data_IF_783668748505
#
_entry.id   IF_783668748505
#
_cell.length_a   1.000
_cell.length_b   1.000
_cell.length_c   1.000
_cell.angle_alpha   90.00
_cell.angle_beta   90.00
_cell.angle_gamma   90.00
#
_symmetry.space_group_name_H-M   'P 1'
#
loop_
_entity.id
_entity.type
_entity.pdbx_description
1 polymer ?
#
# COMPACT_ATOMS: atom_id res chain seq x y z
N UNK A 1 -2.36 3.55 22.35
CA UNK A 1 -2.54 5.22 21.33
C UNK A 1 -3.89 6.05 21.71
N UNK A 2 -3.58 7.34 21.55
CA UNK A 2 -4.12 8.01 22.03
C UNK A 2 -4.53 8.83 20.25
N UNK A 3 -5.97 9.09 20.48
CA UNK A 3 -6.86 9.96 19.63
C UNK A 3 -6.91 11.79 19.79
N UNK A 4 -6.43 12.76 18.55
CA UNK A 4 -6.48 13.95 19.17
C UNK A 4 -7.54 14.53 18.11
N UNK A 5 -8.07 15.67 18.50
CA UNK A 5 -9.25 16.55 17.45
C UNK A 5 -8.74 17.56 17.21
N UNK A 6 -7.57 18.18 16.80
CA UNK A 6 -7.02 19.32 16.50
C UNK A 6 -7.39 20.64 15.35
N UNK A 7 -8.19 19.33 14.97
CA UNK A 7 -8.96 19.87 13.35
C UNK A 7 -10.54 19.97 13.28
N UNK A 8 -10.88 19.77 14.38
CA UNK A 8 -12.05 20.04 14.90
C UNK A 8 -13.11 19.33 13.99
N UNK A 9 -12.71 17.34 13.91
CA UNK A 9 -13.96 16.72 13.19
C UNK A 9 -14.71 16.67 13.82
N UNK A 10 -16.12 16.48 12.94
CA UNK A 10 -17.13 16.03 13.94
C UNK A 10 -17.67 14.22 14.81
N UNK A 11 -17.96 14.55 15.90
CA UNK A 11 -17.87 13.42 16.78
C UNK A 11 -17.81 12.26 16.62
N UNK A 12 -18.82 11.87 15.54
CA UNK A 12 -18.68 10.54 15.01
C UNK A 12 -17.81 9.90 13.93
N UNK A 13 -16.77 10.93 13.92
CA UNK A 13 -15.31 10.93 13.13
C UNK A 13 -14.34 10.26 14.39
N UNK A 14 -14.45 11.33 14.96
CA UNK A 14 -13.43 10.97 16.41
C UNK A 14 -13.53 9.35 17.30
N UNK A 15 -14.79 9.24 17.26
CA UNK A 15 -15.65 8.11 17.70
C UNK A 15 -14.96 6.91 16.96
N UNK A 16 -15.17 7.13 15.51
CA UNK A 16 -14.78 5.74 14.54
C UNK A 16 -13.06 5.51 14.93
N UNK A 17 -12.45 6.55 15.10
CA UNK A 17 -10.84 6.31 15.19
C UNK A 17 -10.49 5.42 16.24
N UNK A 18 -11.17 6.35 17.41
CA UNK A 18 -11.00 5.80 19.01
C UNK A 18 -11.38 3.82 19.17
N UNK A 19 -12.79 3.79 18.16
CA UNK A 19 -13.32 2.41 17.87
C UNK A 19 -12.47 1.31 17.45
N UNK A 20 -11.64 2.12 16.22
CA UNK A 20 -11.14 1.14 15.26
C UNK A 20 -10.11 0.01 15.71
N UNK A 21 -11.16 -1.14 15.15
CA UNK A 21 -11.20 -2.51 15.94
C UNK A 21 -10.20 -3.16 14.93
N UNK A 22 -8.92 -2.41 14.36
CA UNK A 22 -7.95 -3.32 13.41
C UNK A 22 -7.49 -4.51 14.35
N UNK A 23 -7.37 -5.69 13.86
CA UNK A 23 -6.78 -7.01 14.56
C UNK A 23 -6.36 -8.00 13.55
N UNK A 24 -5.16 -8.69 14.31
CA UNK A 24 -4.59 -9.54 13.58
C UNK A 24 -5.17 -10.79 14.09
N UNK A 25 -6.53 -11.13 14.73
CA UNK A 25 -7.08 -12.20 15.06
C UNK A 25 -5.82 -12.89 16.62
N UNK A 26 -5.90 -14.10 16.13
CA UNK A 26 -5.24 -14.83 17.17
C UNK A 26 -3.30 -14.90 16.49
N UNK A 27 -3.12 -14.46 15.56
CA UNK A 27 -1.55 -14.02 14.71
C UNK A 27 -0.88 -13.47 15.73
N UNK A 28 0.48 -14.05 15.44
CA UNK A 28 1.71 -13.45 16.37
C UNK A 28 2.10 -12.33 15.28
N UNK A 29 1.44 -12.25 13.44
CA UNK A 29 1.63 -10.95 12.84
C UNK A 29 0.86 -11.32 11.97
N UNK A 30 -0.08 -10.22 11.62
CA UNK A 30 -0.73 -9.88 10.10
C UNK A 30 0.10 -9.38 9.31
N UNK A 31 -0.72 -10.03 7.79
CA UNK A 31 0.12 -9.96 6.71
C UNK A 31 0.54 -8.36 6.25
N UNK A 32 -0.33 -7.34 6.63
CA UNK A 32 -0.13 -6.10 6.53
C UNK A 32 1.09 -5.53 7.55
N UNK A 33 1.63 -5.86 8.51
CA UNK A 33 2.03 -6.36 9.41
C UNK A 33 3.55 -6.55 9.07
N UNK A 34 3.69 -7.41 8.39
CA UNK A 34 4.35 -8.63 7.90
C UNK A 34 5.13 -7.84 6.87
N UNK A 35 4.59 -7.22 6.44
CA UNK A 35 5.16 -6.70 4.61
C UNK A 35 5.26 -5.57 5.12
N UNK A 36 5.27 -4.58 6.30
CA UNK A 36 5.80 -3.20 6.58
C UNK A 36 7.15 -3.55 7.31
N UNK A 37 7.47 -2.18 7.72
CA UNK A 37 9.01 -2.26 8.45
C UNK A 37 9.16 -2.76 9.97
N UNK A 38 9.93 -3.73 10.38
CA UNK A 38 9.97 -4.19 11.22
C UNK A 38 10.07 -3.30 12.52
N UNK A 39 11.10 -2.01 12.32
CA UNK A 39 11.09 -1.20 13.17
C UNK A 39 9.46 -0.63 13.51
N UNK A 40 8.65 -0.23 12.66
CA UNK A 40 7.53 0.14 12.96
C UNK A 40 6.17 -0.69 14.00
N UNK A 41 6.44 -1.65 13.64
CA UNK A 41 5.53 -3.02 14.10
C UNK A 41 6.42 -2.90 15.49
N UNK A 42 7.53 -3.22 16.34
CA UNK A 42 8.27 -3.07 17.23
C UNK A 42 7.65 -1.89 18.00
N UNK A 43 7.99 -0.73 17.06
CA UNK A 43 7.98 0.58 18.19
C UNK A 43 6.56 0.57 18.49
N UNK A 44 5.18 0.30 17.30
CA UNK A 44 4.19 0.65 17.57
C UNK A 44 3.10 -0.63 18.49
N UNK A 45 4.12 -1.78 19.37
CA UNK A 45 3.66 -2.25 20.08
C UNK A 45 3.86 -1.65 21.13
N UNK A 46 5.73 -1.60 21.39
CA UNK A 46 5.87 -1.38 22.73
C UNK A 46 5.37 0.14 23.39
N UNK A 47 5.32 1.16 22.27
CA UNK A 47 4.74 2.61 22.47
C UNK A 47 3.47 3.05 22.16
N UNK A 48 2.97 1.82 22.57
CA UNK A 48 1.35 2.35 21.78
C UNK A 48 0.50 3.33 22.55
N UNK A 49 0.99 3.42 24.40
CA UNK A 49 0.29 4.02 24.91
C UNK A 49 1.04 5.49 24.62
N UNK A 50 1.67 5.85 24.14
CA UNK A 50 2.45 7.09 23.58
C UNK A 50 2.35 7.42 22.22
N UNK A 51 2.01 6.78 21.63
CA UNK A 51 1.54 7.48 20.11
C UNK A 51 0.53 8.10 19.82
N UNK A 52 0.21 9.16 19.25
CA UNK A 52 -1.13 10.09 19.27
C UNK A 52 -0.92 10.28 17.83
N UNK A 53 -2.55 10.20 17.40
CA UNK A 53 -2.88 10.29 16.02
C UNK A 53 -4.03 11.62 16.06
N UNK A 54 -4.01 12.08 15.28
CA UNK A 54 -5.10 13.60 14.83
C UNK A 54 -6.77 12.21 13.94
N UNK A 55 -7.85 12.72 14.41
CA UNK A 55 -8.64 11.79 14.06
C UNK A 55 -9.25 11.92 12.37
N UNK A 56 -8.27 13.04 12.15
CA UNK A 56 -8.44 13.83 10.43
C UNK A 56 -7.25 12.86 9.82
N UNK A 57 -6.53 12.27 10.35
CA UNK A 57 -5.51 10.98 9.47
C UNK A 57 -6.21 9.96 9.12
N UNK A 58 -7.47 9.39 9.87
CA UNK A 58 -8.33 7.88 9.97
C UNK A 58 -9.33 8.28 9.28
N UNK A 59 -9.46 9.14 8.85
CA UNK A 59 -10.68 9.50 7.28
C UNK A 59 -10.90 8.64 6.16
N UNK A 60 -9.65 8.43 5.57
CA UNK A 60 -9.04 7.69 4.78
C UNK A 60 -9.30 5.85 5.12
N UNK A 61 -8.93 5.53 6.13
CA UNK A 61 -9.01 3.96 7.00
C UNK A 61 -10.89 4.37 7.24
N UNK A 62 -11.75 4.95 7.46
CA UNK A 62 -13.49 5.33 7.78
C UNK A 62 -14.02 4.74 6.54
N UNK A 63 -13.47 5.53 5.16
CA UNK A 63 -14.07 5.44 3.81
C UNK A 63 -13.54 3.74 3.65
N UNK A 64 -12.31 3.45 3.75
CA UNK A 64 -11.95 1.85 3.44
C UNK A 64 -12.79 0.74 4.09
N UNK A 65 -13.06 1.08 5.24
CA UNK A 65 -14.09 0.23 6.40
C UNK A 65 -15.60 0.47 5.97
N UNK A 66 -15.80 1.43 5.55
CA UNK A 66 -17.51 1.41 4.76
C UNK A 66 -17.73 0.70 3.72
N UNK A 67 -16.74 1.01 2.50
CA UNK A 67 -16.60 0.13 1.29
C UNK A 67 -16.48 -0.79 1.59
N UNK A 68 -15.83 -1.75 2.27
CA UNK A 68 -15.60 -3.32 2.84
C UNK A 68 -17.13 -4.00 3.01
N UNK A 69 -17.48 -2.87 3.96
CA UNK A 69 -18.83 -3.40 5.01
C UNK A 69 -19.72 -3.34 3.80
N UNK A 70 -20.08 -2.63 2.99
CA UNK A 70 -20.79 -2.44 2.13
C UNK A 70 -20.39 -3.54 0.81
N UNK A 71 -19.28 -3.89 0.46
CA UNK A 71 -19.32 -4.87 -0.54
C UNK A 71 -19.55 -6.54 0.28
N UNK A 72 -19.23 -6.54 1.37
CA UNK A 72 -19.19 -7.70 1.97
C UNK A 72 -20.49 -8.10 1.64
N UNK A 73 -21.60 -7.34 2.21
CA UNK A 73 -22.70 -7.35 2.43
C UNK A 73 -23.72 -7.90 1.00
N UNK A 74 -23.03 -7.33 0.19
CA UNK A 74 -22.90 -7.86 -1.39
C UNK A 74 -23.14 -9.49 -1.83
N UNK A 75 -23.29 -10.39 -0.94
CA UNK A 75 -23.00 -11.38 -0.99
C UNK A 75 -24.10 -11.95 -1.66
N UNK A 76 -25.34 -11.82 -1.42
CA UNK A 76 -26.37 -12.37 -1.59
C UNK A 76 -27.35 -12.48 -2.89
N UNK A 77 -26.26 -12.24 -3.84
CA UNK A 77 -26.60 -12.46 -5.40
C UNK A 77 -26.09 -13.05 -6.38
N UNK A 78 -24.79 -13.73 -5.54
CA UNK A 78 -23.84 -14.39 -6.08
C UNK A 78 -25.08 -15.91 -6.73
N UNK A 79 -24.94 -15.66 -8.51
CA UNK A 79 -25.52 -16.57 -9.42
C UNK A 79 -24.56 -17.58 -9.94
N UNK A 80 -23.92 -18.39 -9.25
CA UNK A 80 -23.15 -19.27 -8.92
C UNK A 80 -23.50 -20.23 -10.40
N UNK A 81 -22.62 -20.04 -11.00
CA UNK A 81 -22.96 -20.83 -12.50
C UNK A 81 -22.86 -22.55 -12.06
N UNK A 82 -22.12 -23.17 -11.62
CA UNK A 82 -21.92 -24.47 -11.01
C UNK A 82 -22.15 -24.44 -9.67
N UNK A 83 -22.52 -25.70 -8.93
CA UNK A 83 -22.87 -26.00 -7.72
C UNK A 83 -21.24 -26.35 -6.61
N UNK A 84 -19.97 -25.98 -8.01
CA UNK A 84 -18.60 -26.48 -7.12
C UNK A 84 -18.29 -24.84 -7.15
N UNK A 85 -18.64 -23.54 -7.61
CA UNK A 85 -18.31 -22.43 -7.77
C UNK A 85 -18.56 -21.56 -6.51
N UNK A 86 -17.98 -21.24 -5.72
CA UNK A 86 -17.81 -20.79 -4.47
C UNK A 86 -17.25 -18.88 -4.46
N UNK A 87 -18.07 -18.07 -3.86
CA UNK A 87 -17.11 -17.02 -3.58
C UNK A 87 -17.32 -17.18 -2.12
N UNK A 88 -15.90 -16.09 -1.19
CA UNK A 88 -15.97 -15.95 0.45
C UNK A 88 -15.31 -14.97 -0.06
N UNK A 89 -16.13 -14.35 1.06
CA UNK A 89 -15.77 -12.94 1.47
C UNK A 89 -15.69 -12.96 2.99
N UNK A 90 -14.52 -11.78 3.36
CA UNK A 90 -13.86 -11.12 4.48
C UNK A 90 -13.10 -12.56 4.86
N UNK A 91 -12.63 -13.81 4.75
CA UNK A 91 -12.32 -14.81 5.32
C UNK A 91 -10.59 -14.35 6.22
N UNK A 92 -10.43 -14.72 7.22
CA UNK A 92 -9.44 -14.49 7.69
C UNK A 92 -8.66 -16.18 7.55
N UNK A 93 -7.72 -16.16 7.33
CA UNK A 93 -6.33 -17.49 7.03
C UNK A 93 -5.42 -17.26 8.11
N UNK A 94 -4.94 -18.11 8.12
CA UNK A 94 -4.16 -18.89 9.29
C UNK A 94 -2.85 -19.95 8.80
N UNK A 95 -1.72 -19.53 9.23
CA UNK A 95 -0.52 -20.54 8.82
C UNK A 95 0.72 -19.95 9.72
N UNK A 96 1.32 -21.32 10.00
CA UNK A 96 2.29 -21.16 11.02
C UNK A 96 3.55 -21.71 10.31
N UNK A 97 4.05 -20.56 10.43
CA UNK A 97 5.84 -20.42 9.60
C UNK A 97 6.95 -19.81 10.73
N UNK A 98 8.14 -20.74 10.74
CA UNK A 98 9.61 -20.07 11.89
C UNK A 98 8.52 -20.07 13.40
N UNK A 99 7.95 -21.15 13.83
CA UNK A 99 7.24 -20.80 15.03
C UNK A 99 6.14 -19.71 15.07
N UNK A 100 6.08 -18.67 13.95
CA UNK A 100 4.97 -17.91 14.27
C UNK A 100 4.02 -18.30 13.39
N UNK A 101 2.89 -17.72 14.17
CA UNK A 101 1.17 -17.72 13.34
C UNK A 101 1.10 -16.34 12.38
N UNK A 102 1.06 -16.49 11.04
CA UNK A 102 0.70 -15.85 10.12
C UNK A 102 -0.80 -14.97 9.65
N UNK A 103 -1.45 -14.31 10.00
CA UNK A 103 -2.89 -14.09 9.59
C UNK A 103 -2.81 -13.08 8.57
N UNK A 104 -4.16 -13.43 7.57
CA UNK A 104 -4.37 -12.18 6.49
C UNK A 104 -5.65 -12.52 6.41
N UNK A 105 -6.92 -11.22 6.46
CA UNK A 105 -7.93 -11.62 6.43
C UNK A 105 -7.91 -11.13 4.55
N UNK A 106 -8.85 -11.84 3.66
CA UNK A 106 -8.88 -11.57 2.31
C UNK A 106 -10.25 -10.91 2.22
N UNK A 107 -10.89 -9.91 1.46
CA UNK A 107 -11.83 -9.03 1.13
C UNK A 107 -12.77 -10.04 0.52
N UNK A 108 -12.24 -10.98 -0.78
CA UNK A 108 -12.91 -11.69 -1.39
C UNK A 108 -12.06 -12.55 -2.04
N UNK A 109 -12.05 -14.03 -2.47
CA UNK A 109 -12.15 -14.93 -2.95
C UNK A 109 -13.30 -15.66 -3.88
N UNK A 110 -13.09 -15.80 -5.29
CA UNK A 110 -13.70 -16.55 -6.23
C UNK A 110 -13.35 -17.48 -6.78
N UNK A 111 -13.80 -18.53 -6.36
CA UNK A 111 -13.25 -20.14 -6.64
C UNK A 111 -14.31 -20.43 -7.86
N UNK A 112 -13.59 -20.70 -9.15
CA UNK A 112 -14.76 -21.23 -10.36
C UNK A 112 -13.71 -22.62 -10.77
N UNK A 113 -14.23 -23.72 -11.11
CA UNK A 113 -14.03 -25.09 -11.73
C UNK A 113 -12.26 -25.13 -10.63
N UNK A 114 -12.33 -25.22 -9.33
CA UNK A 114 -10.76 -25.39 -8.67
C UNK A 114 -10.07 -24.00 -8.46
N UNK A 115 -10.25 -23.30 -9.60
CA UNK A 115 -9.39 -22.01 -9.50
C UNK A 115 -9.61 -20.58 -9.24
N UNK A 116 -9.09 -20.13 -7.95
CA UNK A 116 -9.55 -19.30 -7.42
C UNK A 116 -8.73 -17.54 -7.97
N UNK A 117 -9.57 -16.93 -8.05
CA UNK A 117 -9.14 -15.36 -8.15
C UNK A 117 -9.11 -14.66 -6.54
N UNK A 118 -8.67 -14.54 -6.30
CA UNK A 118 -8.06 -13.56 -5.02
C UNK A 118 -8.20 -11.73 -5.24
N UNK A 119 -9.15 -10.84 -4.70
CA UNK A 119 -9.11 -9.72 -4.97
C UNK A 119 -9.43 -8.56 -3.36
N UNK A 120 -8.91 -8.15 -3.74
CA UNK A 120 -8.43 -6.59 -2.06
C UNK A 120 -9.10 -5.64 -2.87
N UNK A 121 -9.97 -4.75 -1.85
CA UNK A 121 -10.31 -3.54 -2.41
C UNK A 121 -9.57 -2.58 -1.48
N UNK A 122 -9.51 -1.26 -2.59
CA UNK A 122 -8.69 -0.81 -2.32
C UNK A 122 -9.13 1.34 -2.72
N UNK A 123 -9.78 1.95 -1.71
CA UNK A 123 -9.93 2.94 -1.76
C UNK A 123 -8.63 3.65 -2.19
N UNK A 124 -8.69 4.10 -3.14
CA UNK A 124 -7.23 5.23 -3.55
C UNK A 124 -7.45 6.11 -4.31
N UNK A 125 -5.86 6.59 -5.04
CA UNK A 125 -6.09 7.57 -5.56
C UNK A 125 -5.72 7.33 -7.38
N UNK A 126 -6.42 7.40 -8.63
CA UNK A 126 -5.64 7.31 -9.96
C UNK A 126 -4.83 7.46 -10.21
N UNK A 127 -3.26 8.27 -9.48
CA UNK A 127 -1.92 8.06 -9.22
C UNK A 127 -1.73 6.74 -9.37
N UNK A 128 -2.01 5.66 -7.93
CA UNK A 128 -1.71 4.73 -7.45
C UNK A 128 -1.61 3.08 -8.54
N UNK A 129 -3.04 3.76 -9.07
CA UNK A 129 -3.31 2.63 -10.56
C UNK A 129 -2.26 3.04 -11.76
N UNK A 130 -2.14 4.36 -11.96
CA UNK A 130 -1.08 4.44 -13.31
C UNK A 130 0.38 4.38 -12.90
N UNK A 131 0.98 4.48 -11.87
CA UNK A 131 1.90 3.99 -10.83
C UNK A 131 2.76 2.72 -10.52
N UNK A 132 1.48 2.34 -10.38
CA UNK A 132 1.53 0.78 -9.19
C UNK A 132 1.80 1.28 -7.65
N UNK A 133 1.41 0.19 -6.53
CA UNK A 133 2.64 0.18 -5.21
C UNK A 133 3.13 -1.28 -4.84
N UNK A 134 4.58 -1.11 -4.27
CA UNK A 134 4.44 -2.38 -4.29
C UNK A 134 4.07 -3.09 -3.26
N UNK A 135 3.71 -2.04 -2.32
CA UNK A 135 2.25 -2.97 -1.05
C UNK A 135 1.64 -3.77 -1.48
N UNK A 136 1.05 -3.51 -2.57
CA UNK A 136 -0.01 -4.65 -3.16
C UNK A 136 0.49 -5.87 -3.65
N UNK A 137 1.46 -6.08 -4.35
CA UNK A 137 2.15 -7.27 -4.77
C UNK A 137 2.69 -7.91 -3.68
N UNK A 138 3.33 -7.43 -2.91
CA UNK A 138 3.71 -8.03 -1.55
C UNK A 138 2.16 -8.64 -0.98
N UNK A 139 1.23 -8.02 -0.60
CA UNK A 139 0.07 -8.02 0.43
C UNK A 139 -0.25 -9.52 -0.38
N UNK A 140 -0.74 -8.95 -1.71
CA UNK A 140 -1.90 -10.42 -2.51
C UNK A 140 -0.96 -11.42 -2.70
N UNK A 141 0.25 -11.69 -2.90
CA UNK A 141 1.21 -12.57 -3.07
C UNK A 141 1.72 -13.39 -1.56
N UNK A 142 1.43 -12.51 -0.36
CA UNK A 142 1.28 -13.39 0.95
C UNK A 142 -0.13 -14.17 1.11
N UNK A 143 -0.86 -13.47 0.58
CA UNK A 143 -2.52 -13.62 0.61
C UNK A 143 -2.75 -15.23 0.03
N UNK A 144 -1.83 -15.13 -1.79
CA UNK A 144 -1.65 -16.25 -2.20
C UNK A 144 -1.09 -17.49 -1.44
N UNK A 145 -0.33 -17.11 -0.74
CA UNK A 145 0.38 -18.38 -0.10
C UNK A 145 -0.29 -18.64 1.43
N UNK A 146 -1.26 -18.28 2.06
CA UNK A 146 -1.86 -18.32 2.58
C UNK A 146 -3.17 -19.32 2.25
N UNK A 147 -3.68 -18.35 1.28
CA UNK A 147 -4.75 -19.06 0.64
C UNK A 147 -3.96 -20.88 -0.24
N UNK A 148 -3.23 -20.97 -0.29
CA UNK A 148 -2.26 -22.77 -0.63
C UNK A 148 -2.13 -23.57 0.81
N UNK A 149 -1.33 -22.56 1.82
CA UNK A 149 -1.05 -23.29 2.61
C UNK A 149 -3.10 -23.70 3.40
N UNK A 150 -3.88 -23.04 3.72
CA UNK A 150 -5.26 -23.56 3.93
C UNK A 150 -5.78 -24.58 3.37
N UNK A 151 -5.99 -24.39 1.55
CA UNK A 151 -6.63 -25.06 0.88
C UNK A 151 -5.48 -26.51 0.14
N UNK A 152 -4.23 -26.57 1.04
CA UNK A 152 -3.60 -27.96 0.42
C UNK A 152 -4.04 -28.67 -0.10
N UNK A 153 -4.95 -29.68 0.81
CA UNK A 153 -5.88 -30.58 0.88
C UNK A 153 -6.83 -30.14 -0.62
N UNK A 154 -7.24 -29.34 -1.27
CA UNK A 154 -8.54 -29.37 -2.00
C UNK A 154 -8.58 -28.84 -3.39
N UNK A 155 -7.37 -29.02 -3.67
CA UNK A 155 -6.60 -28.80 -4.98
C UNK A 155 -6.71 -27.55 -5.53
N UNK A 156 -7.40 -26.73 -4.70
CA UNK A 156 -7.80 -25.23 -5.65
C UNK A 156 -6.49 -24.29 -5.96
N UNK A 157 -6.23 -23.95 -6.62
CA UNK A 157 -5.06 -22.97 -7.39
C UNK A 157 -5.37 -21.85 -7.76
N UNK A 158 -4.31 -21.29 -6.93
CA UNK A 158 -4.72 -19.44 -7.40
C UNK A 158 -4.47 -18.86 -8.67
N UNK A 159 -5.36 -18.70 -9.58
CA UNK A 159 -5.49 -18.66 -11.08
C UNK A 159 -4.70 -16.85 -11.03
N UNK A 160 -5.66 -16.39 -10.42
CA UNK A 160 -5.26 -14.58 -10.37
C UNK A 160 -5.32 -13.90 -8.69
N UNK A 161 -4.50 -13.06 -8.68
CA UNK A 161 -4.92 -11.85 -7.96
C UNK A 161 -4.75 -10.23 -8.23
N UNK A 162 -5.87 -9.85 -8.18
CA UNK A 162 -6.27 -8.57 -7.96
C UNK A 162 -6.40 -7.57 -6.83
N UNK A 163 -6.23 -6.12 -7.55
CA UNK A 163 -6.43 -5.23 -6.82
C UNK A 163 -8.16 -4.45 -7.46
N UNK A 164 -9.36 -4.37 -6.65
CA UNK A 164 -10.22 -3.70 -7.13
C UNK A 164 -10.40 -1.83 -6.81
N UNK A 165 -9.58 -1.79 -7.40
CA UNK A 165 -9.22 0.14 -6.92
C UNK A 165 -10.57 1.10 -7.29
N UNK A 166 -11.31 1.72 -5.92
CA UNK A 166 -12.23 2.61 -6.09
C UNK A 166 -11.43 3.91 -5.85
N UNK A 167 -11.48 4.90 -7.46
CA UNK A 167 -10.91 5.70 -7.86
C UNK A 167 -11.56 6.84 -6.92
N UNK A 168 -11.18 7.30 -5.54
CA UNK A 168 -11.87 8.66 -5.25
C UNK A 168 -11.71 10.09 -5.05
N UNK A 169 -10.26 10.68 -6.26
CA UNK A 169 -10.18 11.35 -7.48
C UNK A 169 -10.00 10.97 -9.16
N UNK A 170 -11.36 10.26 -8.96
CA UNK A 170 -11.47 9.90 -10.63
C UNK A 170 -11.90 11.10 -11.30
N UNK A 171 -11.74 11.25 -12.05
CA UNK A 171 -12.42 12.56 -13.16
C UNK A 171 -13.01 12.34 -14.52
N UNK A 172 -14.17 12.19 -14.90
CA UNK A 172 -14.87 11.90 -16.50
C UNK A 172 -14.30 12.51 -17.06
N UNK A 173 -13.98 14.27 -17.57
CA UNK A 173 -13.09 14.57 -18.14
C UNK A 173 -11.89 14.41 -18.80
N UNK A 174 -10.87 13.83 -17.78
CA UNK A 174 -9.76 13.51 -18.18
C UNK A 174 -10.06 11.88 -18.43
N UNK A 175 -10.72 10.85 -18.11
CA UNK A 175 -10.99 10.43 -18.66
C UNK A 175 -11.08 9.85 -20.61
N UNK A 176 -11.70 11.19 -20.55
CA UNK A 176 -12.36 11.28 -22.10
C UNK A 176 -11.10 11.76 -23.11
N UNK A 177 -10.47 12.86 -22.36
CA UNK A 177 -9.26 13.62 -22.52
C UNK A 177 -7.83 12.58 -23.14
N UNK A 178 -7.99 11.72 -22.13
CA UNK A 178 -6.16 10.78 -21.17
C UNK A 178 -6.35 9.31 -21.68
N UNK A 179 -6.44 8.55 -22.97
CA UNK A 179 -5.67 7.06 -22.77
C UNK A 179 -5.05 6.49 -22.03
N UNK A 180 -4.05 7.35 -21.51
CA UNK A 180 -3.27 6.76 -19.82
C UNK A 180 -4.01 6.95 -18.71
N UNK A 181 -5.43 7.41 -18.60
CA UNK A 181 -6.11 7.73 -17.94
C UNK A 181 -6.92 6.72 -17.03
N UNK A 182 -7.58 5.88 -15.85
CA UNK A 182 -8.68 5.19 -15.73
C UNK A 182 -9.68 5.58 -16.57
N UNK A 183 -10.70 4.59 -17.29
CA UNK A 183 -11.82 5.04 -18.05
C UNK A 183 -12.99 4.75 -16.77
N UNK A 184 -12.66 4.05 -15.88
CA UNK A 184 -13.79 3.84 -14.78
C UNK A 184 -13.30 4.32 -13.63
N UNK A 185 -14.68 4.78 -12.66
CA UNK A 185 -13.75 5.00 -11.50
C UNK A 185 -13.56 3.71 -10.40
N UNK A 186 -13.90 2.65 -11.10
CA UNK A 186 -13.91 1.25 -10.24
C UNK A 186 -12.99 0.77 -11.60
N UNK A 187 -11.69 0.27 -10.93
CA UNK A 187 -10.84 -0.31 -12.23
C UNK A 187 -10.33 -1.77 -11.22
N UNK A 188 -9.96 -2.92 -11.88
CA UNK A 188 -9.36 -4.18 -11.54
C UNK A 188 -8.01 -3.79 -11.96
N UNK A 189 -6.86 -3.92 -11.26
CA UNK A 189 -5.38 -4.18 -11.56
C UNK A 189 -5.12 -5.25 -11.24
N UNK A 190 -4.31 -6.42 -12.21
CA UNK A 190 -3.62 -7.49 -12.37
C UNK A 190 -2.41 -7.37 -11.56
N UNK A 191 -2.27 -7.84 -10.31
CA UNK A 191 -0.92 -7.95 -9.79
C UNK A 191 -0.31 -9.79 -10.23
N UNK A 192 1.10 -9.85 -10.65
CA UNK A 192 1.46 -10.71 -10.82
C UNK A 192 1.81 -11.66 -9.40
N UNK A 193 1.79 -13.36 -9.78
CA UNK A 193 1.48 -13.71 -9.16
C UNK A 193 3.00 -14.61 -9.11
N UNK A 194 3.56 -14.74 -7.60
CA UNK A 194 5.16 -15.37 -7.38
C UNK A 194 4.89 -16.60 -7.74
N UNK A 195 5.62 -17.39 -7.62
CA UNK A 195 6.65 -18.49 -7.89
C UNK A 195 5.87 -19.17 -6.51
N UNK A 196 5.62 -20.13 -6.50
CA UNK A 196 5.58 -20.55 -4.95
C UNK A 196 6.28 -20.95 -3.67
N UNK A 197 7.83 -21.01 -4.26
CA UNK A 197 8.65 -21.16 -3.36
C UNK A 197 9.17 -19.81 -3.29
N UNK A 198 9.16 -18.58 -4.37
CA UNK A 198 9.95 -17.47 -3.93
C UNK A 198 8.74 -16.98 -2.56
N UNK A 199 7.26 -17.02 -3.02
CA UNK A 199 6.43 -16.41 -2.04
C UNK A 199 6.66 -17.19 -0.52
N UNK A 200 7.15 -18.41 -0.68
CA UNK A 200 7.37 -19.08 0.82
C UNK A 200 8.53 -18.57 1.58
N UNK A 201 9.65 -18.35 0.66
CA UNK A 201 10.93 -17.56 0.90
C UNK A 201 10.85 -16.43 0.82
N UNK A 202 9.91 -15.57 1.00
CA UNK A 202 9.64 -14.12 1.35
C UNK A 202 8.83 -13.94 2.54
N UNK A 203 7.88 -15.03 2.52
CA UNK A 203 6.89 -14.92 4.13
C UNK A 203 8.06 -15.21 5.34
N UNK A 204 8.79 -16.29 4.66
CA UNK A 204 10.10 -16.96 5.82
C UNK A 204 10.84 -15.98 6.01
N UNK A 205 11.77 -15.26 5.49
CA UNK A 205 12.35 -14.04 5.12
C UNK A 205 12.30 -13.04 6.36
N UNK A 206 10.62 -12.55 6.07
CA UNK A 206 10.20 -11.71 6.41
C UNK A 206 9.68 -11.65 8.06
N UNK A 207 9.10 -13.57 8.21
CA UNK A 207 8.93 -13.93 9.55
C UNK A 207 10.09 -13.45 10.44
N UNK A 208 11.46 -14.09 10.02
CA UNK A 208 12.93 -14.38 10.55
C UNK A 208 13.15 -12.50 11.00
N UNK A 209 13.15 -11.66 9.92
CA UNK A 209 13.50 -10.26 10.54
C UNK A 209 12.74 -9.54 11.61
N UNK A 210 11.68 -9.78 11.59
CA UNK A 210 10.27 -9.48 12.65
C UNK A 210 10.66 -10.00 13.74
N UNK A 211 11.31 -11.31 14.17
CA UNK A 211 11.22 -11.47 15.00
C UNK A 211 13.14 -11.42 15.21
N UNK A 212 13.61 -11.07 14.67
CA UNK A 212 14.65 -10.55 15.12
C UNK A 212 14.77 -9.47 15.72
N UNK A 213 14.10 -8.18 15.09
CA UNK A 213 13.73 -6.93 15.68
C UNK A 213 13.29 -7.01 16.78
N UNK A 214 11.94 -8.14 17.80
CA UNK A 214 11.48 -8.48 18.85
C UNK A 214 12.57 -8.72 19.82
N UNK A 215 13.50 -9.56 19.41
CA UNK A 215 14.34 -10.37 20.28
C UNK A 215 15.44 -8.93 20.67
N UNK A 216 15.89 -8.47 19.76
CA UNK A 216 17.13 -7.29 19.60
C UNK A 216 16.42 -6.53 20.61
N UNK A 217 15.34 -5.69 20.42
CA UNK A 217 14.35 -4.86 21.63
C UNK A 217 14.23 -5.40 23.30
N UNK A 218 13.86 -6.69 22.69
CA UNK A 218 13.79 -7.55 24.44
C UNK A 218 14.87 -7.49 24.86
N UNK A 219 16.25 -7.52 24.36
CA UNK A 219 17.13 -8.02 25.23
C UNK A 219 17.95 -6.57 25.52
N UNK A 220 17.85 -5.35 24.73
CA UNK A 220 18.75 -4.15 24.78
C UNK A 220 17.93 -3.01 24.50
N UNK A 221 16.32 -2.89 24.29
CA UNK A 221 15.69 -2.11 23.57
C UNK A 221 16.55 -1.05 22.46
N UNK A 222 16.95 -2.03 21.51
CA UNK A 222 17.21 -1.10 20.59
C UNK A 222 15.92 -1.79 19.00
N UNK A 223 16.20 -0.68 18.58
CA UNK A 223 15.15 -0.67 16.87
C UNK A 223 15.86 -1.28 15.64
N UNK A 224 15.96 -1.91 14.54
CA UNK A 224 16.31 -1.81 13.80
C UNK A 224 15.94 -0.81 12.73
N UNK A 225 17.34 -0.72 11.96
CA UNK A 225 16.98 0.68 10.87
C UNK A 225 16.13 0.68 10.01
N UNK A 226 14.57 1.64 9.26
CA UNK A 226 14.41 1.26 8.37
C UNK A 226 15.25 1.55 7.28
N UNK A 227 15.10 0.30 6.13
CA UNK A 227 15.72 0.13 4.53
C UNK A 227 15.15 1.61 3.86
N UNK A 228 15.89 1.94 2.84
CA UNK A 228 15.76 3.09 2.22
C UNK A 228 14.06 3.26 1.42
N UNK A 229 13.29 2.04 0.97
CA UNK A 229 12.23 1.57 0.59
C UNK A 229 11.72 1.81 1.38
N UNK A 230 11.67 1.89 2.71
CA UNK A 230 10.55 1.42 3.82
C UNK A 230 10.33 2.80 4.40
N UNK A 231 11.63 3.91 4.05
CA UNK A 231 11.38 5.08 4.58
C UNK A 231 10.69 5.88 2.77
N UNK A 232 9.95 5.78 2.09
CA UNK A 232 10.43 6.15 0.67
C UNK A 232 10.96 7.33 0.15
N UNK A 233 11.92 6.63 0.20
CA UNK A 233 13.40 7.38 -0.04
C UNK A 233 13.43 8.18 -1.71
N UNK A 234 13.23 9.10 -1.71
CA UNK A 234 13.27 9.63 -2.76
C UNK A 234 15.05 10.55 -3.22
N UNK A 235 15.46 9.90 -4.27
CA UNK A 235 17.00 10.37 -4.76
C UNK A 235 17.04 11.92 -4.99
N UNK A 236 18.18 12.17 -4.94
CA UNK A 236 18.62 13.50 -5.41
C UNK A 236 17.91 13.94 -6.79
N UNK A 237 17.27 15.11 -7.28
CA UNK A 237 16.88 15.13 -8.62
C UNK A 237 17.47 17.04 -9.22
N UNK A 238 17.05 17.41 -10.32
CA UNK A 238 17.80 18.09 -10.86
C UNK A 238 16.06 18.81 -11.93
N UNK A 239 15.53 19.87 -11.46
CA UNK A 239 14.70 20.22 -11.81
C UNK A 239 15.08 21.01 -12.68
N UNK A 240 14.75 21.46 -14.16
CA UNK A 240 14.96 22.11 -14.61
C UNK A 240 13.50 23.30 -15.10
N UNK A 241 13.82 24.33 -14.37
CA UNK A 241 12.46 25.22 -14.53
C UNK A 241 12.82 26.58 -15.30
N UNK A 242 11.78 26.96 -16.17
CA UNK A 242 11.91 28.63 -16.10
C UNK A 242 12.30 29.75 -14.90
N UNK A 243 13.02 30.51 -15.05
CA UNK A 243 12.55 31.57 -13.62
C UNK A 243 11.67 32.24 -13.73
N UNK A 244 11.44 32.48 -12.46
CA UNK A 244 10.07 32.72 -11.51
C UNK A 244 9.05 32.08 -11.82
N UNK A 245 8.91 30.66 -12.55
CA UNK A 245 7.82 29.37 -12.20
C UNK A 245 8.25 28.36 -10.91
N UNK A 246 7.96 28.37 -10.51
CA UNK A 246 7.52 27.03 -9.46
C UNK A 246 7.91 25.89 -9.79
N UNK A 247 6.89 25.57 -11.16
CA UNK A 247 6.63 24.51 -12.23
C UNK A 247 7.77 23.83 -12.60
N UNK A 248 8.45 22.74 -12.65
CA UNK A 248 9.89 22.18 -13.47
C UNK A 248 8.95 22.02 -14.55
N UNK A 249 9.73 22.36 -15.89
CA UNK A 249 9.73 22.17 -17.21
C UNK A 249 10.38 20.18 -17.19
N UNK A 250 11.05 19.89 -16.75
CA UNK A 250 11.15 18.67 -16.23
C UNK A 250 12.31 18.62 -15.40
N UNK A 251 12.40 17.09 -14.82
CA UNK A 251 13.37 16.44 -13.91
C UNK A 251 14.25 15.80 -14.17
N UNK A 252 15.20 15.57 -13.93
CA UNK A 252 16.50 14.60 -14.21
C UNK A 252 17.13 14.29 -12.73
N UNK A 253 17.35 13.33 -13.29
CA UNK A 253 18.24 11.76 -12.15
C UNK A 253 19.45 12.21 -11.78
N UNK A 254 20.40 13.42 -12.32
CA UNK A 254 21.50 13.87 -12.63
C UNK A 254 21.52 14.91 -13.19
N UNK A 255 22.85 15.98 -12.88
CA UNK A 255 22.69 16.95 -12.81
C UNK A 255 23.75 17.13 -14.58
N UNK A 256 23.84 16.19 -15.18
CA UNK A 256 24.75 16.52 -16.73
C UNK A 256 23.51 16.19 -17.14
N UNK A 257 22.27 15.29 -16.90
CA UNK A 257 21.56 15.29 -18.41
C UNK A 257 20.40 16.75 -18.09
N UNK A 258 20.04 16.99 -17.01
CA UNK A 258 19.69 18.75 -16.49
C UNK A 258 20.19 19.71 -17.28
N UNK A 259 21.47 19.61 -17.33
CA UNK A 259 22.51 20.45 -18.27
C UNK A 259 22.25 20.39 -20.03
N UNK A 260 22.32 19.38 -20.26
CA UNK A 260 22.69 18.70 -21.72
C UNK A 260 20.98 19.22 -22.01
N UNK A 261 20.06 18.78 -21.37
CA UNK A 261 18.71 19.39 -21.93
C UNK A 261 18.48 20.56 -21.85
N UNK A 262 19.33 21.72 -20.77
CA UNK A 262 18.98 23.17 -20.65
C UNK A 262 19.42 23.58 -21.86
N UNK A 263 20.72 23.34 -22.39
CA UNK A 263 21.58 23.54 -23.62
C UNK A 263 20.66 23.27 -25.16
N UNK A 264 19.96 22.42 -25.29
CA UNK A 264 19.50 21.92 -25.85
C UNK A 264 17.64 23.09 -25.88
N UNK A 265 17.13 22.73 -24.89
CA UNK A 265 16.26 23.69 -24.83
C UNK A 265 16.07 25.12 -24.95
N UNK A 266 17.84 25.78 -24.80
CA UNK A 266 18.11 27.07 -25.36
C UNK A 266 18.44 27.09 -26.99
N UNK A 267 19.11 25.99 -27.56
CA UNK A 267 19.62 26.34 -29.05
C UNK A 267 18.27 27.21 -29.85
N UNK A 268 16.93 26.56 -29.58
CA UNK A 268 15.94 27.34 -30.80
C UNK A 268 15.23 28.44 -29.91
N UNK A 269 15.56 29.08 -28.59
CA UNK A 269 14.79 29.89 -27.87
C UNK A 269 15.47 31.17 -27.48
N UNK A 270 15.40 32.07 -28.24
CA UNK A 270 16.57 33.34 -27.55
C UNK A 270 15.38 34.31 -27.21
N UNK A 271 14.76 34.22 -26.93
CA UNK A 271 13.73 34.97 -25.80
C UNK A 271 13.91 35.29 -24.28
N UNK A 272 14.19 36.43 -23.68
CA UNK A 272 14.72 36.60 -22.26
C UNK A 272 13.33 35.85 -21.25
N UNK A 273 12.08 35.59 -21.59
CA UNK A 273 11.39 34.78 -20.98
C UNK A 273 11.43 33.43 -21.14
N UNK A 274 12.48 32.60 -22.05
CA UNK A 274 12.62 31.75 -21.92
C UNK A 274 13.63 30.99 -20.73
N UNK A 275 14.16 32.38 -20.09
CA UNK A 275 15.57 32.05 -19.41
C UNK A 275 15.16 30.93 -18.30
N UNK A 276 15.75 30.01 -17.92
CA UNK A 276 15.67 28.54 -17.21
C UNK A 276 16.92 28.87 -16.15
N UNK A 277 16.68 27.67 -15.02
CA UNK A 277 17.58 27.62 -14.00
C UNK A 277 17.34 26.17 -13.95
N UNK A 278 18.42 25.45 -12.89
CA UNK A 278 18.55 24.40 -12.90
C UNK A 278 18.42 24.34 -11.12
N UNK A 279 17.81 23.68 -10.38
CA UNK A 279 17.08 23.69 -8.76
C UNK A 279 17.83 21.99 -8.51
N UNK A 280 18.69 21.85 -7.78
CA UNK A 280 18.74 20.92 -7.04
C UNK A 280 18.09 20.65 -6.06
N UNK A 281 17.28 19.00 -5.98
CA UNK A 281 16.52 18.79 -5.21
C UNK A 281 16.68 17.59 -4.52
N UNK A 282 17.49 17.73 -2.67
CA UNK A 282 18.09 16.95 -2.10
C UNK A 282 17.01 15.85 -2.19
N UNK A 283 17.69 14.99 -1.75
CA UNK A 283 16.57 13.20 -1.91
C UNK A 283 15.99 13.55 -0.16
N UNK A 284 15.12 12.70 -0.04
CA UNK A 284 14.74 12.64 1.63
C UNK A 284 13.42 11.35 1.81
N UNK A 285 13.15 11.27 2.97
CA UNK A 285 12.62 10.02 3.17
C UNK A 285 11.10 10.46 3.60
N UNK A 286 10.64 10.54 2.53
CA UNK A 286 9.23 11.06 2.35
C UNK A 286 8.24 10.47 3.34
N UNK A 287 8.33 9.14 3.88
CA UNK A 287 7.42 8.64 5.23
C UNK A 287 7.62 9.72 6.21
N UNK A 288 8.68 9.17 6.41
CA UNK A 288 9.13 10.10 7.90
C UNK A 288 8.79 11.33 8.22
N UNK A 289 9.44 12.11 6.97
CA UNK A 289 9.02 13.71 6.85
C UNK A 289 7.14 13.72 6.83
N UNK A 290 6.62 13.18 5.94
CA UNK A 290 5.00 13.48 5.51
C UNK A 290 4.38 12.56 6.69
N UNK A 291 4.76 12.90 7.39
CA UNK A 291 3.94 12.09 9.08
C UNK A 291 3.02 10.44 8.40
N UNK A 292 3.21 9.92 7.42
CA UNK A 292 3.11 8.46 7.02
C UNK A 292 3.34 7.67 7.87
N UNK A 293 4.37 7.78 9.06
CA UNK A 293 5.10 7.09 9.64
C UNK A 293 4.31 7.20 11.30
N UNK A 294 3.10 6.71 11.76
CA UNK A 294 2.95 7.23 12.95
C UNK A 294 3.79 6.81 14.42
N UNK A 295 5.41 6.35 14.22
CA UNK A 295 6.29 6.36 14.89
C UNK A 295 7.42 7.20 14.65
N UNK A 296 7.68 8.02 13.52
CA UNK A 296 8.31 9.09 13.25
C UNK A 296 8.60 10.20 13.96
#
# INVERSE_FOLDING_TARGET
>A
MKITNNFGMPQPFVDFAINDKYSKGKADISVTSLIDSPRVRVMKDSYNDKIEIDAVDMVWALFGTAVHSVLESSNTYSRVGHPSDKIINEERLYSDLNGWTISGAMDRQEIKDGIATIIDYKVTSVWSVIHGKPEWEKQLNCYAWLFREKHFFKEWKVGSIKICAILRDWNRKDAERREDYPQSPIVYVDIPIWDEEYAKNYVSERVSIHQEAQVNYDLNGSFPLCTDDERWQKKNSWALKKKKLKRALKVFDNEQSAHDYQEAYHQHRLHPSDATEIEFRGGEYTRCKGNYCSVA
#
